data_IF_351139686872
#
_entry.id   IF_351139686872
#
_cell.length_a   1.000
_cell.length_b   1.000
_cell.length_c   1.000
_cell.angle_alpha   90.00
_cell.angle_beta   90.00
_cell.angle_gamma   90.00
#
_symmetry.space_group_name_H-M   'P 1'
#
loop_
_entity.id
_entity.type
_entity.pdbx_description
1 polymer ?
#
# COMPACT_ATOMS: atom_id res chain seq x y z
N UNK A 1 0.00 0.74 6.02
CA UNK A 1 1.39 1.93 6.18
C UNK A 1 0.94 2.72 4.57
N UNK A 2 1.57 3.92 4.20
CA UNK A 2 1.41 4.59 3.02
C UNK A 2 1.74 3.96 1.64
N UNK A 3 1.53 3.60 0.49
CA UNK A 3 2.16 2.92 -0.66
C UNK A 3 3.36 3.20 -0.76
N UNK A 4 3.75 4.40 -0.65
CA UNK A 4 5.00 4.90 -1.10
C UNK A 4 6.27 4.13 -0.21
N UNK A 5 6.38 3.85 1.01
CA UNK A 5 6.96 3.00 1.62
C UNK A 5 6.85 1.52 1.53
N UNK A 6 5.85 0.84 1.20
CA UNK A 6 6.09 -0.33 0.84
C UNK A 6 6.18 -0.99 -0.69
N UNK A 7 5.79 0.02 -1.48
CA UNK A 7 7.05 0.32 -3.07
C UNK A 7 8.41 0.54 -2.67
N UNK A 8 8.57 0.88 -2.04
CA UNK A 8 10.17 1.51 -1.53
C UNK A 8 11.12 0.61 -0.77
N UNK A 9 10.28 -0.54 -0.14
CA UNK A 9 10.58 -1.79 0.61
C UNK A 9 10.56 -2.66 -0.28
N UNK A 10 9.32 -2.99 -0.55
CA UNK A 10 9.23 -4.11 -1.32
C UNK A 10 10.23 -3.92 -2.76
N UNK A 11 11.04 -2.92 -3.35
CA UNK A 11 11.37 -2.93 -4.35
C UNK A 11 13.27 -2.98 -3.44
N UNK A 12 13.36 -2.37 -2.39
CA UNK A 12 15.00 -2.71 -2.07
C UNK A 12 15.02 -3.79 -1.90
N UNK A 13 13.87 -4.51 -1.61
CA UNK A 13 14.34 -6.19 -0.84
C UNK A 13 14.34 -6.97 -2.15
N UNK A 14 13.98 -6.30 -3.52
CA UNK A 14 13.67 -7.08 -4.67
C UNK A 14 14.59 -6.74 -5.91
N UNK A 15 15.23 -5.46 -5.48
CA UNK A 15 15.96 -5.03 -7.18
C UNK A 15 16.93 -6.09 -7.50
N UNK A 16 18.24 -6.47 -7.00
CA UNK A 16 18.99 -7.47 -7.39
C UNK A 16 18.05 -8.81 -7.97
N UNK A 17 17.22 -9.13 -7.91
CA UNK A 17 16.72 -10.72 -8.43
C UNK A 17 15.98 -10.44 -10.03
N UNK A 18 16.54 -11.00 -10.55
CA UNK A 18 16.09 -11.31 -12.18
C UNK A 18 14.89 -12.20 -12.15
N UNK A 19 14.10 -12.82 -11.50
CA UNK A 19 13.00 -13.47 -11.85
C UNK A 19 11.85 -12.83 -11.13
N UNK A 20 11.27 -12.16 -11.80
CA UNK A 20 9.82 -11.43 -11.69
C UNK A 20 9.16 -12.18 -10.58
N UNK A 21 8.59 -13.72 -10.53
CA UNK A 21 7.96 -14.20 -9.42
C UNK A 21 8.53 -14.18 -8.57
N UNK A 22 9.98 -14.20 -8.09
CA UNK A 22 10.57 -14.24 -7.02
C UNK A 22 10.37 -13.04 -6.50
N UNK A 23 10.34 -11.60 -7.74
CA UNK A 23 10.48 -10.36 -7.10
C UNK A 23 8.86 -9.83 -6.68
N UNK A 24 7.74 -10.60 -7.19
CA UNK A 24 6.69 -10.58 -6.63
C UNK A 24 6.02 -11.25 -5.18
N UNK A 25 6.55 -11.98 -5.15
CA UNK A 25 6.48 -12.51 -3.83
C UNK A 25 7.07 -12.19 -2.91
N UNK A 26 8.09 -11.86 -2.80
CA UNK A 26 8.79 -11.42 -1.65
C UNK A 26 8.39 -10.07 -1.63
N UNK A 27 7.97 -9.23 -2.56
CA UNK A 27 7.36 -7.81 -2.52
C UNK A 27 6.24 -7.97 -2.01
N UNK A 28 5.35 -8.58 -2.06
CA UNK A 28 4.21 -9.27 -1.97
C UNK A 28 4.10 -9.55 -0.09
N UNK A 29 5.10 -10.45 0.45
CA UNK A 29 5.29 -10.63 1.70
C UNK A 29 5.68 -9.92 2.19
N UNK A 30 6.51 -8.81 2.08
CA UNK A 30 7.23 -7.92 2.69
C UNK A 30 6.22 -6.85 3.30
N UNK A 31 4.71 -6.37 2.17
CA UNK A 31 3.84 -6.03 2.26
C UNK A 31 3.11 -5.92 3.81
N UNK A 32 3.27 -7.64 3.88
CA UNK A 32 2.22 -8.25 4.94
C UNK A 32 3.43 -8.04 6.49
N UNK A 33 4.91 -8.10 6.24
CA UNK A 33 5.44 -8.02 7.22
C UNK A 33 5.95 -6.68 7.73
N UNK A 34 5.44 -5.83 7.41
CA UNK A 34 5.93 -4.54 7.47
C UNK A 34 4.48 -3.91 7.96
N UNK A 35 3.14 -4.10 7.71
CA UNK A 35 1.98 -3.89 8.18
C UNK A 35 2.09 -4.43 9.59
N UNK A 36 2.67 -5.41 10.02
CA UNK A 36 2.72 -5.75 11.71
C UNK A 36 3.06 -4.43 12.30
N UNK A 37 3.90 -3.81 11.84
CA UNK A 37 4.68 -2.60 12.74
C UNK A 37 3.12 -1.73 12.89
N UNK A 38 3.03 -0.62 13.59
CA UNK A 38 2.40 0.16 14.25
C UNK A 38 3.04 1.17 12.86
N UNK A 39 2.09 1.94 12.67
CA UNK A 39 2.10 2.94 11.18
C UNK A 39 1.04 3.70 11.12
N UNK A 40 0.92 4.71 10.52
CA UNK A 40 -0.16 5.97 10.29
C UNK A 40 -0.77 5.41 8.47
N UNK A 41 -2.23 5.55 9.24
CA UNK A 41 -2.62 5.38 7.39
C UNK A 41 -3.64 7.03 7.11
N UNK A 42 -3.82 7.59 6.22
CA UNK A 42 -4.77 8.63 5.70
C UNK A 42 -5.82 8.19 5.55
N UNK A 43 -6.82 8.79 6.21
CA UNK A 43 -8.12 8.69 6.50
C UNK A 43 -9.28 8.78 5.30
N UNK A 44 -9.59 7.92 4.86
CA UNK A 44 -10.39 7.96 3.42
C UNK A 44 -11.87 7.62 3.97
N UNK A 45 -12.78 9.00 4.59
CA UNK A 45 -14.36 8.48 4.90
C UNK A 45 -14.67 8.76 3.77
N UNK A 46 -14.58 9.69 2.55
CA UNK A 46 -16.05 9.33 2.08
C UNK A 46 -16.15 8.13 1.00
N UNK A 47 -14.42 7.36 0.87
CA UNK A 47 -14.45 6.10 0.10
C UNK A 47 -15.69 4.93 1.45
N UNK A 48 -15.40 5.36 2.52
CA UNK A 48 -15.32 4.46 3.44
C UNK A 48 -17.17 4.51 3.38
N UNK A 49 -17.64 5.96 3.47
CA UNK A 49 -19.10 5.81 3.47
C UNK A 49 -19.67 5.62 2.43
N UNK A 50 -19.46 5.78 0.87
CA UNK A 50 -19.94 5.36 -0.19
C UNK A 50 -19.77 3.43 -0.19
N UNK A 51 -19.12 3.03 0.13
CA UNK A 51 -18.64 1.28 0.46
C UNK A 51 -20.13 1.15 1.49
N UNK A 52 -19.98 1.76 2.44
CA UNK A 52 -21.04 1.26 3.25
C UNK A 52 -22.61 1.26 3.43
N UNK A 53 -22.77 2.50 1.87
CA UNK A 53 -23.72 2.33 1.32
C UNK A 53 -24.68 0.48 0.85
N UNK A 54 -26.03 0.68 1.02
CA UNK A 54 -26.75 -0.39 0.46
C UNK A 54 -26.21 -0.87 -0.72
N UNK A 55 -26.07 -1.73 -1.30
CA UNK A 55 -25.70 -2.32 -2.53
C UNK A 55 -26.65 -2.10 -3.70
N UNK A 56 -26.37 -1.58 -4.90
CA UNK A 56 -27.23 -0.62 -5.47
C UNK A 56 -27.33 0.36 -5.46
N UNK A 57 -27.17 1.66 -4.21
CA UNK A 57 -26.89 2.97 -4.06
C UNK A 57 -25.43 2.70 -3.41
N UNK A 58 -24.64 2.11 -3.84
CA UNK A 58 -22.86 2.41 -3.81
C UNK A 58 -22.44 3.53 -4.99
N UNK A 59 -22.86 4.04 -4.50
CA UNK A 59 -22.49 5.38 -5.45
C UNK A 59 -21.36 6.50 -5.48
N UNK A 60 -20.39 6.27 -5.68
CA UNK A 60 -19.29 7.52 -5.36
C UNK A 60 -20.32 9.22 -5.65
N UNK A 61 -21.27 9.80 -4.56
CA UNK A 61 -21.33 10.61 -4.93
C UNK A 61 -20.75 11.81 -5.04
N UNK A 62 -21.38 12.93 -6.32
CA UNK A 62 -20.19 13.46 -6.49
C UNK A 62 -20.36 14.88 -6.08
N UNK A 63 -19.55 14.72 -4.68
CA UNK A 63 -18.81 15.71 -3.95
C UNK A 63 -16.78 15.46 -4.44
N UNK A 64 -16.50 16.80 -4.22
CA UNK A 64 -15.11 16.46 -4.91
C UNK A 64 -13.97 15.35 -3.70
N UNK A 65 -15.00 15.42 -2.64
CA UNK A 65 -14.00 14.78 -1.32
C UNK A 65 -13.84 12.90 -1.78
N UNK A 66 -14.35 11.81 -2.66
CA UNK A 66 -14.29 11.50 -2.59
C UNK A 66 -13.12 11.06 -4.20
N UNK A 67 -12.84 12.10 -4.82
CA UNK A 67 -11.56 11.99 -6.13
C UNK A 67 -10.65 12.87 -5.38
N UNK A 68 -10.66 13.58 -4.18
CA UNK A 68 -9.33 14.49 -3.64
C UNK A 68 -8.59 12.92 -2.96
N UNK A 69 -9.57 11.99 -2.04
CA UNK A 69 -8.75 10.52 -1.25
C UNK A 69 -8.65 9.79 -2.59
N UNK A 70 -8.83 9.50 -3.83
CA UNK A 70 -8.72 8.83 -4.73
C UNK A 70 -7.09 9.14 -5.68
N UNK A 71 -7.07 10.66 -5.59
CA UNK A 71 -6.18 11.45 -5.84
C UNK A 71 -4.54 11.66 -5.03
N UNK A 72 -5.01 11.34 -4.17
CA UNK A 72 -3.75 11.03 -2.73
C UNK A 72 -3.62 9.97 -2.91
N UNK A 73 -3.77 8.69 -3.19
CA UNK A 73 -4.04 7.11 -3.22
C UNK A 73 -2.70 7.23 -4.70
N UNK A 74 -3.33 7.99 -5.72
CA UNK A 74 -3.06 7.74 -6.88
C UNK A 74 -1.33 8.49 -6.89
N UNK A 75 -1.91 9.56 -6.00
CA UNK A 75 0.12 10.49 -5.71
C UNK A 75 1.16 9.69 -5.09
N UNK A 76 0.06 9.18 -3.97
CA UNK A 76 1.19 8.39 -3.25
C UNK A 76 1.70 7.01 -3.37
N UNK A 77 1.01 6.04 -4.47
CA UNK A 77 1.58 5.38 -5.42
C UNK A 77 2.42 5.67 -6.88
N UNK A 78 2.69 7.12 -7.38
CA UNK A 78 2.87 7.56 -8.57
C UNK A 78 4.81 8.29 -7.88
N UNK A 79 4.66 8.53 -6.21
CA UNK A 79 5.73 9.11 -5.71
C UNK A 79 6.50 7.74 -5.26
N UNK A 80 6.06 6.77 -4.78
CA UNK A 80 6.97 5.40 -4.42
C UNK A 80 7.26 4.81 -5.34
N UNK A 81 6.40 4.77 -6.61
CA UNK A 81 7.49 4.31 -8.21
C UNK A 81 8.06 5.13 -8.07
N UNK A 82 8.24 6.58 -8.35
CA UNK A 82 9.56 6.97 -8.97
C UNK A 82 10.37 7.16 -8.14
N UNK A 83 10.03 7.56 -6.50
CA UNK A 83 11.32 7.10 -5.93
C UNK A 83 12.26 5.43 -6.07
N UNK A 84 11.46 4.56 -6.70
CA UNK A 84 12.22 3.25 -6.50
C UNK A 84 12.60 3.43 -8.02
N UNK A 85 12.33 4.12 -8.86
CA UNK A 85 12.79 4.52 -9.83
C UNK A 85 14.25 4.97 -9.81
N UNK A 86 14.15 6.02 -9.17
CA UNK A 86 15.43 6.88 -9.06
C UNK A 86 16.40 6.38 -7.61
N UNK A 87 16.16 5.58 -7.03
CA UNK A 87 17.23 4.90 -5.79
C UNK A 87 17.62 4.01 -6.65
N UNK A 88 16.71 2.83 -7.25
CA UNK A 88 17.14 1.37 -7.14
C UNK A 88 17.66 1.87 -8.86
N UNK A 89 19.12 1.25 -9.02
CA UNK A 89 19.58 0.54 -10.42
C UNK A 89 19.11 -0.69 -11.10
N UNK A 90 17.65 -0.75 -11.17
CA UNK A 90 17.44 -2.32 -11.79
C UNK A 90 16.33 -2.00 -13.09
N UNK A 91 16.81 -2.50 -13.90
CA UNK A 91 14.96 -2.51 -14.70
C UNK A 91 13.84 -1.97 -14.44
N UNK A 92 13.49 -0.88 -15.32
CA UNK A 92 12.23 -0.68 -14.71
C UNK A 92 10.67 -1.86 -14.54
N UNK A 93 11.37 -2.40 -15.90
CA UNK A 93 10.19 -3.58 -15.42
C UNK A 93 9.89 -4.96 -13.82
N UNK A 94 11.50 -4.77 -13.17
CA UNK A 94 11.84 -5.58 -12.20
C UNK A 94 11.18 -4.10 -10.90
N UNK A 95 11.05 -2.86 -10.97
CA UNK A 95 10.63 -2.16 -9.86
C UNK A 95 9.21 -2.18 -9.97
N UNK A 96 8.83 -2.11 -11.01
CA UNK A 96 7.56 -2.12 -11.34
C UNK A 96 6.75 -3.33 -10.81
N UNK A 97 7.24 -4.65 -11.38
CA UNK A 97 7.11 -5.96 -10.55
C UNK A 97 6.91 -5.61 -8.99
N UNK A 98 7.85 -5.58 -8.39
CA UNK A 98 8.47 -5.23 -7.13
C UNK A 98 7.42 -4.30 -6.15
N UNK A 99 6.93 -3.33 -7.26
CA UNK A 99 6.01 -2.30 -6.57
C UNK A 99 4.56 -2.99 -6.85
N UNK A 100 4.16 -3.63 -8.05
CA UNK A 100 3.04 -4.51 -8.21
C UNK A 100 2.68 -5.53 -7.20
N UNK A 101 3.22 -6.12 -6.57
CA UNK A 101 4.00 -7.16 -5.45
C UNK A 101 3.48 -6.14 -3.81
N UNK A 102 4.17 -5.23 -3.84
CA UNK A 102 3.98 -4.50 -2.57
C UNK A 102 2.88 -3.97 -2.19
N UNK A 103 1.93 -3.54 -3.45
CA UNK A 103 0.78 -2.92 -3.18
C UNK A 103 -0.10 -3.48 -3.34
N UNK A 104 0.29 -5.20 -4.08
CA UNK A 104 -1.58 -5.98 -4.32
C UNK A 104 -2.33 -5.58 -2.89
N UNK A 105 -1.95 -6.28 -1.63
CA UNK A 105 -2.66 -6.12 -0.37
C UNK A 105 -3.50 -4.96 -0.60
N UNK A 106 -3.08 -3.93 0.07
CA UNK A 106 -4.37 -2.98 -0.10
C UNK A 106 -5.16 -2.57 -1.24
N UNK A 107 -4.68 -2.92 -2.54
CA UNK A 107 -5.43 -2.68 -3.76
C UNK A 107 -6.87 -3.64 -3.61
N UNK A 108 -6.52 -4.93 -3.29
CA UNK A 108 -7.47 -6.02 -2.92
C UNK A 108 -8.47 -5.93 -1.71
N UNK A 109 -7.66 -5.09 -0.72
CA UNK A 109 -8.49 -4.48 0.08
C UNK A 109 -9.74 -3.32 -0.43
N UNK A 110 -8.97 -2.70 -1.13
CA UNK A 110 -9.93 -1.22 -2.04
C UNK A 110 -10.96 -1.73 -2.92
N UNK A 111 -10.70 -2.83 -3.77
CA UNK A 111 -11.41 -3.46 -4.52
C UNK A 111 -12.60 -4.59 -3.93
N UNK A 112 -12.19 -5.44 -2.79
CA UNK A 112 -12.98 -5.78 -1.96
C UNK A 112 -14.33 -5.12 -1.39
N UNK A 113 -13.79 -3.61 -0.88
CA UNK A 113 -14.71 -3.22 -0.32
C UNK A 113 -15.93 -2.64 -1.64
N UNK A 114 -15.65 -2.35 -2.94
CA UNK A 114 -16.99 -2.30 -3.70
C UNK A 114 -17.30 -3.05 -4.30
N UNK A 115 -16.60 -4.57 -4.36
CA UNK A 115 -17.14 -6.05 -5.13
C UNK A 115 -16.65 -7.36 -4.21
N UNK A 116 -17.72 -7.26 -2.87
CA UNK A 116 -17.51 -8.04 -1.74
C UNK A 116 -17.78 -9.62 -2.24
N UNK A 117 -16.96 -9.94 -2.85
CA UNK A 117 -16.90 -11.24 -3.54
C UNK A 117 -16.02 -11.95 -2.30
N UNK A 118 -16.71 -13.85 -2.39
CA UNK A 118 -16.00 -14.10 -0.82
C UNK A 118 -14.31 -14.30 -0.93
N UNK A 119 -13.59 -14.13 -2.17
CA UNK A 119 -12.20 -14.35 -2.37
C UNK A 119 -11.29 -13.34 -1.71
N UNK A 120 -12.11 -11.81 -1.61
CA UNK A 120 -11.74 -10.53 -1.67
C UNK A 120 -11.72 -10.18 0.07
N UNK A 121 -13.51 -10.68 0.74
CA UNK A 121 -14.11 -10.74 1.87
C UNK A 121 -12.72 -11.18 2.73
N UNK A 122 -12.41 -12.79 1.95
CA UNK A 122 -11.58 -13.53 3.06
C UNK A 122 -10.40 -12.89 3.00
N UNK A 123 -9.87 -12.02 1.89
CA UNK A 123 -8.03 -11.74 2.54
C UNK A 123 -8.42 -10.12 2.94
N UNK A 124 -9.47 -9.30 3.15
CA UNK A 124 -9.63 -8.62 3.73
C UNK A 124 -9.83 -8.70 5.81
N UNK A 125 -10.08 -10.01 5.41
CA UNK A 125 -10.46 -10.51 7.22
C UNK A 125 -8.75 -11.28 7.69
N UNK A 126 -7.86 -11.57 6.70
CA UNK A 126 -6.78 -11.71 6.75
C UNK A 126 -5.51 -11.04 6.87
N UNK A 127 -6.09 -9.71 5.99
CA UNK A 127 -4.96 -8.25 6.33
C UNK A 127 -5.40 -7.89 7.39
N UNK A 128 -6.44 -7.87 8.36
CA UNK A 128 -6.90 -7.16 8.95
C UNK A 128 -6.24 -7.93 10.10
N UNK A 129 -6.00 -9.11 10.33
CA UNK A 129 -5.86 -9.74 11.23
C UNK A 129 -4.26 -9.57 11.18
N UNK A 130 -3.40 -9.69 10.35
CA UNK A 130 -1.87 -9.54 10.22
C UNK A 130 -1.84 -8.28 10.98
N UNK A 131 -2.48 -7.06 10.51
CA UNK A 131 -2.30 -5.75 10.60
C UNK A 131 -2.03 -5.73 12.18
N UNK A 132 -1.29 -4.34 12.48
CA UNK A 132 -0.69 -3.66 13.86
C UNK A 132 -1.75 -3.52 14.27
N UNK A 133 -2.30 -4.27 15.83
CA UNK A 133 -3.24 -3.54 16.64
C UNK A 133 -3.34 -2.11 17.36
N UNK A 134 -2.02 -1.92 17.22
CA UNK A 134 -2.38 -0.22 17.61
C UNK A 134 -1.90 0.32 16.40
N UNK A 135 -2.34 1.36 16.00
CA UNK A 135 -2.46 2.37 15.03
C UNK A 135 -1.87 3.14 15.24
N UNK A 136 -0.91 3.57 14.58
CA UNK A 136 -0.61 5.45 15.03
C UNK A 136 -1.65 6.59 14.37
N UNK A 137 -2.84 6.40 14.30
CA UNK A 137 -3.52 7.45 13.30
C UNK A 137 -3.61 8.57 13.85
N UNK A 138 -4.27 8.71 15.23
CA UNK A 138 -3.93 9.96 16.01
C UNK A 138 -2.70 10.61 16.20
N UNK A 139 -1.33 9.94 16.18
CA UNK A 139 -0.30 10.76 16.01
C UNK A 139 0.17 10.42 14.50
N UNK A 140 0.33 11.49 13.57
CA UNK A 140 0.81 11.61 12.14
C UNK A 140 1.64 11.65 12.44
N UNK A 141 2.34 12.84 13.20
CA UNK A 141 3.97 12.82 12.86
C UNK A 141 4.60 11.54 13.30
N UNK A 142 4.26 11.35 13.86
CA UNK A 142 5.27 9.57 14.61
C UNK A 142 4.85 8.71 13.44
N UNK A 143 3.72 8.75 13.33
CA UNK A 143 3.68 7.52 12.43
C UNK A 143 3.48 8.00 11.42
N UNK A 144 3.99 8.87 10.60
CA UNK A 144 4.64 9.11 9.62
C UNK A 144 5.99 9.00 9.71
N UNK A 145 6.99 10.26 9.96
CA UNK A 145 8.15 9.78 10.56
C UNK A 145 9.04 8.58 10.98
N UNK A 146 8.18 7.86 11.46
CA UNK A 146 8.63 6.20 11.90
C UNK A 146 8.52 5.06 10.61
N UNK A 147 7.65 5.39 9.50
CA UNK A 147 7.76 4.98 8.12
C UNK A 147 8.77 5.52 7.51
N UNK A 148 8.83 6.70 7.68
CA UNK A 148 9.93 7.40 6.46
C UNK A 148 11.65 6.89 6.85
N UNK A 149 11.58 6.69 8.28
CA UNK A 149 13.28 6.31 8.73
C UNK A 149 13.07 4.78 8.56
N UNK A 150 12.11 3.59 8.83
CA UNK A 150 12.47 2.56 8.35
C UNK A 150 12.24 2.55 6.46
N UNK A 151 11.90 3.05 5.60
CA UNK A 151 11.78 3.06 4.45
C UNK A 151 13.25 3.75 4.11
N UNK A 152 13.95 4.80 4.80
CA UNK A 152 15.05 5.60 4.19
C UNK A 152 16.21 4.25 4.50
N UNK A 153 16.45 3.64 6.05
CA UNK A 153 17.11 2.69 6.41
C UNK A 153 17.83 1.72 5.57
N UNK A 154 16.20 1.14 4.92
CA UNK A 154 15.93 -0.11 4.40
C UNK A 154 17.03 0.15 2.48
N UNK A 155 16.69 1.74 1.91
CA UNK A 155 16.87 2.18 1.00
C UNK A 155 18.46 2.22 1.09
N UNK A 156 19.20 2.72 1.90
CA UNK A 156 20.31 3.44 3.01
C UNK A 156 21.02 1.42 2.61
N UNK A 157 20.74 0.60 3.32
CA UNK A 157 21.49 -1.06 3.48
C UNK A 157 21.13 -1.33 2.32
N UNK A 158 20.42 -1.71 1.17
CA UNK A 158 19.94 -2.30 0.23
C UNK A 158 20.57 -1.96 -0.67
N UNK A 159 20.60 -0.45 -1.13
CA UNK A 159 21.08 0.25 -2.71
C UNK A 159 22.16 -0.56 -2.89
#
# INVERSE_FOLDING_TARGET
MILTNHSLIGVALTHKSIQYSIIFLIALGSHYLFDMIPHWHYRTPSIKEAVNAPFGKRTLRVSSAPYDEIMRIILDLTVGLGLSLYFFSASPMVIVVGVAGAVLPDLLVGFGRFYPIRVLVLHDRFHKWIHARHMLDDWPLIGITSQIIIAAILVFLLR
#
